data_IF_875129227216
#
_entry.id   IF_875129227216
#
_cell.length_a   1.000
_cell.length_b   1.000
_cell.length_c   1.000
_cell.angle_alpha   90.00
_cell.angle_beta   90.00
_cell.angle_gamma   90.00
#
_symmetry.space_group_name_H-M   'P 1'
#
loop_
_entity.id
_entity.type
_entity.pdbx_description
1 polymer ?
#
# COMPACT_ATOMS: atom_id res chain seq x y z
N UNK A 1 -16.43 -0.67 0.33
CA UNK A 1 -15.71 0.18 -0.76
C UNK A 1 -14.91 -0.70 -1.72
N UNK A 2 -14.75 -0.66 -3.28
CA UNK A 2 -13.96 -1.23 -4.15
C UNK A 2 -12.57 -1.13 -4.14
N UNK A 3 -11.76 -1.60 -3.78
CA UNK A 3 -10.63 -1.64 -4.03
C UNK A 3 -9.78 -1.29 -5.52
N UNK A 4 -8.63 -0.47 -5.86
CA UNK A 4 -8.38 -0.47 -6.94
C UNK A 4 -7.15 -1.70 -7.38
N UNK A 5 -6.75 -2.08 -8.12
CA UNK A 5 -5.84 -3.15 -8.48
C UNK A 5 -4.34 -2.84 -8.33
N UNK A 6 -4.12 -1.24 -7.64
CA UNK A 6 -2.89 -1.14 -7.40
C UNK A 6 -2.89 -1.33 -5.55
N UNK A 7 -4.26 -0.89 -5.24
CA UNK A 7 -4.61 -1.10 -3.50
C UNK A 7 -4.24 -2.46 -3.18
N UNK A 8 -4.95 -3.33 -4.45
CA UNK A 8 -4.63 -4.94 -3.85
C UNK A 8 -3.51 -5.46 -3.81
N UNK A 9 -3.08 -4.78 -4.54
CA UNK A 9 -1.61 -5.14 -4.56
C UNK A 9 -0.67 -4.97 -2.81
N UNK A 10 -0.84 -3.54 -2.22
CA UNK A 10 -0.07 -2.93 -1.95
C UNK A 10 -0.84 -4.11 -0.25
N UNK A 11 -1.75 -4.57 -0.18
CA UNK A 11 -2.73 -5.01 0.87
C UNK A 11 -1.56 -6.71 0.51
N UNK A 12 -1.78 -7.18 -0.35
CA UNK A 12 -1.19 -8.39 -0.79
C UNK A 12 0.19 -8.59 -0.40
N UNK A 13 1.13 -7.41 -0.23
CA UNK A 13 2.82 -7.22 0.20
C UNK A 13 2.72 -7.20 1.66
N UNK A 14 1.49 -6.33 2.36
CA UNK A 14 1.86 -6.34 3.63
C UNK A 14 1.66 -7.17 4.32
N UNK A 15 0.66 -8.45 3.65
CA UNK A 15 -0.23 -9.73 4.35
C UNK A 15 1.54 -10.30 4.27
N UNK A 16 2.09 -10.29 3.00
CA UNK A 16 2.91 -11.35 2.82
C UNK A 16 4.49 -10.60 3.09
N UNK A 17 4.93 -10.14 3.32
CA UNK A 17 6.05 -9.33 4.09
C UNK A 17 5.84 -8.89 5.74
N UNK A 18 4.93 -8.39 5.94
CA UNK A 18 4.34 -8.09 7.33
C UNK A 18 4.79 -6.17 7.35
N UNK A 19 4.86 -5.95 8.42
CA UNK A 19 5.05 -4.08 8.66
C UNK A 19 6.04 -3.77 7.45
N UNK A 20 6.14 -3.07 6.83
CA UNK A 20 6.97 -2.33 5.95
C UNK A 20 6.62 -0.96 5.94
N UNK A 21 7.99 -0.54 5.17
CA UNK A 21 7.71 1.45 4.97
C UNK A 21 6.37 1.78 3.42
N UNK A 22 6.32 2.49 3.32
CA UNK A 22 5.37 2.95 1.85
C UNK A 22 6.50 2.94 0.93
N UNK A 23 8.00 3.36 1.68
CA UNK A 23 8.93 3.56 0.51
C UNK A 23 9.39 2.19 -0.29
N UNK A 24 9.46 0.82 0.86
CA UNK A 24 9.78 -0.25 0.23
C UNK A 24 8.79 -1.00 -0.33
N UNK A 25 7.18 -0.49 0.15
CA UNK A 25 6.06 -0.99 -1.60
C UNK A 25 6.58 -0.26 -2.45
N UNK A 26 6.82 0.62 -2.18
CA UNK A 26 6.66 1.60 -3.67
C UNK A 26 8.12 0.74 -4.71
N UNK A 27 9.16 0.71 -3.62
CA UNK A 27 10.37 -0.38 -4.56
C UNK A 27 9.70 -1.05 -4.98
N UNK A 28 8.79 -2.12 -4.63
CA UNK A 28 8.54 -3.72 -4.91
C UNK A 28 7.45 -3.46 -6.16
N UNK A 29 6.76 -2.47 -6.11
CA UNK A 29 5.45 -2.11 -7.01
C UNK A 29 5.69 -1.40 -8.33
N UNK A 30 7.61 -0.92 -8.26
CA UNK A 30 7.52 -0.12 -9.53
C UNK A 30 7.16 1.36 -9.42
N UNK A 31 6.87 2.14 -8.54
CA UNK A 31 6.36 2.93 -8.87
C UNK A 31 6.90 4.15 -7.87
N UNK A 32 6.45 5.76 -7.59
CA UNK A 32 7.15 5.96 -6.62
C UNK A 32 6.23 6.43 -5.14
N UNK A 33 6.72 6.64 -4.01
CA UNK A 33 5.74 6.90 -3.02
C UNK A 33 5.18 8.37 -2.84
N UNK A 34 5.83 9.17 -3.78
CA UNK A 34 4.30 10.15 -3.83
C UNK A 34 3.34 9.73 -4.75
N UNK A 35 3.31 8.74 -5.95
CA UNK A 35 2.28 8.08 -6.37
C UNK A 35 1.93 7.62 -5.50
N UNK A 36 2.04 6.93 -4.21
CA UNK A 36 1.16 5.47 -3.76
C UNK A 36 0.62 6.78 -2.49
N UNK A 37 1.06 7.68 -2.21
CA UNK A 37 0.51 8.62 -1.28
C UNK A 37 -0.77 8.59 -1.09
N UNK A 38 -2.02 8.42 -1.98
CA UNK A 38 -3.61 8.67 -1.65
C UNK A 38 -3.71 7.23 -1.38
N UNK A 39 -3.32 6.09 -2.03
CA UNK A 39 -3.64 4.99 -2.02
C UNK A 39 -3.33 4.59 -0.67
N UNK A 40 -2.11 4.58 0.15
CA UNK A 40 -1.19 4.12 1.01
C UNK A 40 -2.43 5.38 2.88
N UNK A 41 -2.74 6.36 1.79
CA UNK A 41 -3.86 7.08 3.22
C UNK A 41 -5.19 6.43 3.18
N UNK A 42 -5.57 6.36 2.21
CA UNK A 42 -6.96 5.50 1.84
C UNK A 42 -6.97 4.26 3.14
N UNK A 43 -5.97 3.24 2.59
CA UNK A 43 -5.60 2.07 2.97
C UNK A 43 -5.77 2.10 4.78
N UNK A 44 -4.83 3.12 5.23
CA UNK A 44 -4.68 3.67 6.49
C UNK A 44 -5.59 3.32 7.20
N UNK A 45 -6.63 4.90 6.83
CA UNK A 45 -7.73 5.49 7.17
C UNK A 45 -8.64 4.03 7.01
N UNK A 46 -8.91 2.94 6.11
CA UNK A 46 -9.73 2.32 6.47
C UNK A 46 -9.55 0.86 6.96
N UNK A 47 -8.39 0.82 7.66
CA UNK A 47 -7.57 -0.34 8.51
C UNK A 47 -7.32 -1.33 7.34
N UNK A 48 -6.61 -1.40 6.92
CA UNK A 48 -6.05 -2.19 5.86
C UNK A 48 -4.89 -2.66 6.55
N UNK A 49 -4.21 -1.28 6.35
CA UNK A 49 -2.56 -1.06 6.74
C UNK A 49 -2.67 -0.45 7.86
N UNK A 50 -0.87 -0.55 8.19
CA UNK A 50 -0.97 0.21 9.85
C UNK A 50 -0.25 1.48 8.72
N UNK A 51 0.04 2.60 9.76
CA UNK A 51 0.75 3.97 8.80
C UNK A 51 2.33 3.61 10.02
#
# INVERSE_FOLDING_TARGET
MELSQRQEQIIEIVKSEGPITGEHIAEKINLTRATLRPDLAILTMSGFIEA
#
